data_IF_504778016465
#
_entry.id   IF_504778016465
#
_cell.length_a   1.000
_cell.length_b   1.000
_cell.length_c   1.000
_cell.angle_alpha   90.00
_cell.angle_beta   90.00
_cell.angle_gamma   90.00
#
_symmetry.space_group_name_H-M   'P 1'
#
loop_
_entity.id
_entity.type
_entity.pdbx_description
1 polymer ?
2 water ?
#
# COMPACT_ATOMS: atom_id res chain seq x y z
N UNK A 1 -18.88 -10.68 -11.70
CA UNK A 1 -18.28 -9.31 -11.79
C UNK A 1 -17.18 -9.00 -10.76
N UNK A 2 -17.57 -8.69 -9.53
CA UNK A 2 -16.75 -7.85 -8.65
C UNK A 2 -16.17 -8.48 -7.37
N UNK A 3 -14.91 -8.15 -7.07
CA UNK A 3 -14.33 -8.44 -5.76
C UNK A 3 -13.40 -7.33 -5.28
N UNK A 4 -13.51 -7.02 -3.98
CA UNK A 4 -12.75 -5.95 -3.36
C UNK A 4 -11.27 -6.31 -3.15
N UNK A 5 -10.37 -5.32 -3.27
CA UNK A 5 -8.93 -5.58 -3.05
C UNK A 5 -8.66 -6.05 -1.62
N UNK A 6 -7.76 -7.00 -1.47
CA UNK A 6 -7.12 -7.24 -0.18
C UNK A 6 -5.95 -6.26 -0.09
N UNK A 7 -5.83 -5.56 1.04
CA UNK A 7 -4.79 -4.52 1.20
C UNK A 7 -3.90 -4.81 2.42
N UNK A 8 -2.61 -5.01 2.18
CA UNK A 8 -1.65 -5.32 3.22
C UNK A 8 -0.46 -4.35 3.25
N UNK A 9 -0.28 -3.67 4.39
CA UNK A 9 0.76 -2.67 4.54
C UNK A 9 1.84 -3.08 5.58
N UNK A 10 3.08 -3.04 5.14
CA UNK A 10 4.18 -3.48 5.97
C UNK A 10 5.46 -2.76 5.59
N UNK A 11 6.49 -2.92 6.43
CA UNK A 11 7.81 -2.45 6.10
C UNK A 11 8.77 -3.55 5.65
N UNK A 12 9.81 -3.17 4.92
CA UNK A 12 10.80 -4.15 4.47
C UNK A 12 11.65 -4.68 5.63
N UNK A 13 12.07 -3.78 6.53
CA UNK A 13 12.84 -4.15 7.72
C UNK A 13 12.04 -3.81 8.96
N UNK A 14 12.44 -4.34 10.14
CA UNK A 14 11.76 -3.97 11.38
C UNK A 14 11.64 -2.46 11.52
N UNK A 15 10.44 -2.00 11.85
CA UNK A 15 10.11 -0.59 11.82
C UNK A 15 10.38 0.14 13.10
N UNK A 16 11.67 0.27 13.42
CA UNK A 16 12.16 1.09 14.52
C UNK A 16 12.26 2.56 14.11
N UNK A 17 12.00 3.46 15.06
CA UNK A 17 11.94 4.91 14.83
C UNK A 17 13.29 5.54 14.50
N UNK A 18 13.29 6.50 13.58
CA UNK A 18 14.52 7.12 13.10
C UNK A 18 15.36 6.32 12.12
N UNK A 19 15.03 5.05 11.91
CA UNK A 19 15.74 4.22 10.93
C UNK A 19 15.14 4.30 9.52
N UNK A 20 16.00 4.53 8.54
CA UNK A 20 15.64 4.48 7.12
C UNK A 20 15.07 3.10 6.77
N UNK A 21 13.97 3.08 6.01
CA UNK A 21 13.24 1.84 5.76
C UNK A 21 12.41 1.99 4.49
N UNK A 22 11.70 0.93 4.12
CA UNK A 22 10.78 1.00 2.96
C UNK A 22 9.38 0.62 3.40
N UNK A 23 8.44 1.48 3.04
CA UNK A 23 7.03 1.26 3.27
C UNK A 23 6.44 0.56 2.03
N UNK A 24 5.78 -0.57 2.25
CA UNK A 24 5.30 -1.39 1.12
C UNK A 24 3.81 -1.60 1.27
N UNK A 25 3.10 -1.51 0.15
CA UNK A 25 1.68 -1.83 0.12
C UNK A 25 1.42 -2.89 -0.94
N UNK A 26 0.94 -4.05 -0.50
CA UNK A 26 0.63 -5.12 -1.43
C UNK A 26 -0.89 -5.23 -1.59
N UNK A 27 -1.34 -5.19 -2.84
CA UNK A 27 -2.78 -5.10 -3.11
C UNK A 27 -3.13 -6.26 -4.04
N UNK A 28 -4.11 -7.08 -3.67
CA UNK A 28 -4.39 -8.28 -4.47
C UNK A 28 -5.86 -8.66 -4.45
N UNK A 29 -6.24 -9.59 -5.34
CA UNK A 29 -7.58 -10.19 -5.32
C UNK A 29 -8.72 -9.29 -5.74
N UNK A 30 -8.40 -8.19 -6.43
CA UNK A 30 -9.42 -7.24 -6.87
C UNK A 30 -9.95 -7.54 -8.28
N UNK A 31 -11.27 -7.44 -8.43
CA UNK A 31 -12.01 -7.48 -9.72
C UNK A 31 -13.00 -6.32 -9.78
N UNK A 32 -12.95 -5.49 -10.84
CA UNK A 32 -12.06 -5.57 -12.00
C UNK A 32 -10.61 -5.09 -11.78
N UNK A 33 -9.71 -5.42 -12.73
CA UNK A 33 -8.30 -5.02 -12.63
C UNK A 33 -8.12 -3.54 -12.94
N UNK A 34 -8.80 -2.70 -12.18
CA UNK A 34 -8.78 -1.28 -12.42
C UNK A 34 -8.73 -0.63 -11.05
N UNK A 35 -7.56 -0.10 -10.69
CA UNK A 35 -7.27 0.30 -9.31
C UNK A 35 -6.22 1.41 -9.23
N UNK A 36 -6.26 2.21 -8.18
CA UNK A 36 -5.12 3.07 -7.95
C UNK A 36 -4.71 2.99 -6.49
N UNK A 37 -3.41 3.13 -6.26
CA UNK A 37 -2.81 3.04 -4.93
C UNK A 37 -1.99 4.29 -4.61
N UNK A 38 -2.16 4.79 -3.40
CA UNK A 38 -1.29 5.86 -2.91
C UNK A 38 -0.82 5.53 -1.50
N UNK A 39 0.42 5.89 -1.23
CA UNK A 39 1.03 5.80 0.10
C UNK A 39 1.00 7.17 0.77
N UNK A 40 0.49 7.21 1.99
CA UNK A 40 0.24 8.48 2.67
C UNK A 40 1.08 8.64 3.93
N UNK A 41 1.51 9.87 4.17
CA UNK A 41 2.12 10.25 5.43
C UNK A 41 1.26 11.33 6.04
N UNK A 42 0.70 11.02 7.20
CA UNK A 42 -0.32 11.82 7.87
C UNK A 42 -1.44 12.26 6.91
N UNK A 43 -1.85 11.33 6.06
CA UNK A 43 -2.96 11.55 5.16
C UNK A 43 -2.57 12.29 3.91
N UNK A 44 -1.28 12.58 3.74
CA UNK A 44 -0.82 13.27 2.54
C UNK A 44 0.02 12.37 1.67
N UNK A 45 -0.24 12.42 0.37
CA UNK A 45 0.41 11.54 -0.60
C UNK A 45 1.92 11.68 -0.52
N UNK A 46 2.61 10.54 -0.38
CA UNK A 46 4.06 10.53 -0.42
C UNK A 46 4.57 10.47 -1.88
N UNK A 47 5.44 11.43 -2.23
CA UNK A 47 5.99 11.52 -3.59
C UNK A 47 7.08 10.51 -3.91
N UNK A 48 7.21 10.22 -5.21
CA UNK A 48 8.24 9.34 -5.76
C UNK A 48 8.07 7.89 -5.28
N UNK A 49 6.83 7.48 -5.02
CA UNK A 49 6.54 6.07 -4.70
C UNK A 49 6.56 5.30 -6.00
N UNK A 50 6.97 4.04 -5.96
CA UNK A 50 7.07 3.26 -7.19
C UNK A 50 6.11 2.09 -7.16
N UNK A 51 5.48 1.81 -8.29
CA UNK A 51 4.44 0.79 -8.35
C UNK A 51 4.84 -0.25 -9.35
N UNK A 52 4.79 -1.53 -8.97
CA UNK A 52 5.11 -2.64 -9.90
C UNK A 52 4.13 -2.63 -11.08
N UNK A 53 4.46 -3.33 -12.17
CA UNK A 53 3.49 -3.55 -13.26
C UNK A 53 2.40 -4.47 -12.76
N UNK A 54 1.17 -4.32 -13.29
CA UNK A 54 0.06 -5.18 -12.90
C UNK A 54 0.43 -6.63 -13.16
N UNK A 55 0.36 -7.46 -12.13
CA UNK A 55 0.61 -8.89 -12.30
C UNK A 55 -0.71 -9.64 -12.43
N UNK A 56 -0.71 -10.74 -13.17
CA UNK A 56 -1.92 -11.55 -13.36
C UNK A 56 -1.55 -13.02 -13.27
N UNK A 57 -2.17 -13.74 -12.34
CA UNK A 57 -1.78 -15.14 -12.12
C UNK A 57 -2.93 -16.16 -12.09
N UNK A 58 -2.67 -17.33 -12.66
CA UNK A 58 -3.60 -18.48 -12.60
C UNK A 58 -5.00 -18.15 -13.11
N UNK A 59 -5.07 -17.25 -14.10
CA UNK A 59 -6.31 -16.95 -14.78
C UNK A 59 -7.32 -16.14 -14.01
N UNK A 60 -6.96 -15.67 -12.81
CA UNK A 60 -7.97 -15.02 -11.96
C UNK A 60 -7.47 -13.93 -11.03
N UNK A 61 -6.18 -13.96 -10.69
CA UNK A 61 -5.67 -13.12 -9.60
C UNK A 61 -4.74 -12.03 -10.11
N UNK A 62 -5.09 -10.79 -9.78
CA UNK A 62 -4.29 -9.60 -10.06
C UNK A 62 -3.62 -9.14 -8.78
N UNK A 63 -2.40 -8.61 -8.90
CA UNK A 63 -1.72 -8.03 -7.74
C UNK A 63 -0.75 -6.92 -8.13
N UNK A 64 -0.56 -5.98 -7.21
CA UNK A 64 0.27 -4.79 -7.45
C UNK A 64 1.01 -4.47 -6.17
N UNK A 65 2.23 -3.98 -6.29
CA UNK A 65 2.97 -3.48 -5.13
C UNK A 65 3.38 -2.02 -5.30
N UNK A 66 3.09 -1.18 -4.31
CA UNK A 66 3.62 0.18 -4.30
C UNK A 66 4.53 0.34 -3.09
N UNK A 67 5.69 0.98 -3.29
CA UNK A 67 6.67 1.16 -2.21
C UNK A 67 7.36 2.54 -2.29
N UNK A 68 7.89 3.01 -1.16
CA UNK A 68 8.63 4.27 -1.10
C UNK A 68 9.50 4.22 0.14
N UNK A 69 10.63 4.92 0.10
CA UNK A 69 11.49 5.02 1.27
C UNK A 69 10.79 5.87 2.33
N UNK A 70 10.91 5.48 3.59
CA UNK A 70 10.41 6.31 4.67
C UNK A 70 11.29 6.20 5.92
N UNK A 71 11.10 7.13 6.84
CA UNK A 71 11.78 7.07 8.13
C UNK A 71 10.72 7.26 9.21
N UNK A 72 10.19 6.14 9.74
CA UNK A 72 9.09 6.27 10.69
C UNK A 72 9.50 6.91 12.01
N UNK A 73 8.69 7.87 12.46
CA UNK A 73 8.77 8.43 13.81
C UNK A 73 7.45 8.18 14.51
N UNK A 74 7.49 8.28 15.83
CA UNK A 74 6.38 7.94 16.72
C UNK A 74 5.02 8.56 16.37
N UNK A 75 5.04 9.84 16.03
CA UNK A 75 3.81 10.62 15.91
C UNK A 75 3.18 10.54 14.52
N UNK A 76 3.90 9.95 13.58
CA UNK A 76 3.46 9.95 12.19
C UNK A 76 2.68 8.72 11.84
N UNK A 77 1.58 8.93 11.13
CA UNK A 77 0.77 7.83 10.66
C UNK A 77 1.03 7.61 9.17
N UNK A 78 1.49 6.40 8.86
CA UNK A 78 1.66 5.93 7.50
C UNK A 78 0.50 5.02 7.12
N UNK A 79 0.04 5.14 5.87
CA UNK A 79 -1.09 4.34 5.41
C UNK A 79 -1.03 4.07 3.93
N UNK A 80 -1.84 3.10 3.52
CA UNK A 80 -2.07 2.81 2.12
C UNK A 80 -3.55 3.11 1.77
N UNK A 81 -3.71 3.92 0.73
CA UNK A 81 -5.00 4.37 0.23
C UNK A 81 -5.23 3.78 -1.16
N UNK A 82 -6.29 2.98 -1.26
CA UNK A 82 -6.57 2.19 -2.44
C UNK A 82 -7.99 2.50 -2.91
N UNK A 83 -8.12 3.00 -4.13
CA UNK A 83 -9.41 3.29 -4.71
C UNK A 83 -9.75 2.23 -5.75
N UNK A 84 -10.89 1.57 -5.57
CA UNK A 84 -11.31 0.54 -6.51
C UNK A 84 -12.81 0.71 -6.66
N UNK A 85 -13.29 0.70 -7.90
CA UNK A 85 -14.71 0.95 -8.19
C UNK A 85 -15.19 2.22 -7.51
N UNK A 86 -14.39 3.28 -7.63
CA UNK A 86 -14.70 4.62 -7.12
C UNK A 86 -14.96 4.68 -5.60
N UNK A 87 -14.43 3.71 -4.86
CA UNK A 87 -14.51 3.71 -3.40
C UNK A 87 -13.07 3.61 -2.85
N UNK A 88 -12.70 4.53 -1.98
CA UNK A 88 -11.36 4.54 -1.40
C UNK A 88 -11.36 3.89 -0.03
N UNK A 89 -10.42 2.97 0.16
CA UNK A 89 -10.19 2.30 1.42
C UNK A 89 -8.78 2.68 1.94
N UNK A 90 -8.70 3.15 3.18
CA UNK A 90 -7.41 3.44 3.78
C UNK A 90 -7.04 2.41 4.88
N UNK A 91 -5.83 1.88 4.78
CA UNK A 91 -5.31 0.89 5.71
C UNK A 91 -4.05 1.45 6.36
N UNK A 92 -4.12 1.68 7.67
CA UNK A 92 -3.00 2.23 8.45
C UNK A 92 -1.88 1.20 8.67
N UNK A 93 -0.62 1.60 8.44
CA UNK A 93 0.54 0.77 8.80
C UNK A 93 0.57 0.51 10.31
N UNK A 94 0.47 -0.76 10.68
CA UNK A 94 0.37 -1.21 12.06
C UNK A 94 1.79 -1.49 12.50
N UNK A 95 2.44 -0.49 13.10
CA UNK A 95 3.86 -0.55 13.41
C UNK A 95 4.24 -1.48 14.58
N UNK A 96 3.59 -1.31 15.74
CA UNK A 96 3.79 -2.21 16.90
C UNK A 96 5.17 -2.26 17.65
N UNK A 97 5.95 -1.18 17.76
CA UNK A 97 5.71 0.16 17.25
C UNK A 97 6.74 0.46 16.15
#
# INVERSE_FOLDING_TARGET
KVSSPKIQVYSHYPGEYGKENTLICYVSGFHPPDISIELLKNGEVIADAQQTDLAFEKGWQFHLTKSVSFKPEKSDEYSCSVRHMSKTKKIVWESNM
#
